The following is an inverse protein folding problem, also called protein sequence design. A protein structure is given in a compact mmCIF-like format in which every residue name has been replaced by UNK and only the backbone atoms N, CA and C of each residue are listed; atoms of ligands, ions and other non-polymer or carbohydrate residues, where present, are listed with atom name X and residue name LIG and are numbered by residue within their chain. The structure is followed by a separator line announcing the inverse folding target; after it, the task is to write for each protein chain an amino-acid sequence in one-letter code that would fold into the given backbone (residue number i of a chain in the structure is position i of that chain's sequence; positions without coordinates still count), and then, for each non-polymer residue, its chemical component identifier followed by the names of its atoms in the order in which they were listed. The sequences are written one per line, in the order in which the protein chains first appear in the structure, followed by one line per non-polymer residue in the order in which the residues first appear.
data_IF_288534950062
#
_entry.id   IF_288534950062
#
_cell.length_a   1.000
_cell.length_b   1.000
_cell.length_c   1.000
_cell.angle_alpha   90.00
_cell.angle_beta   90.00
_cell.angle_gamma   90.00
#
_symmetry.space_group_name_H-M   'P 1'
#
loop_
_entity.id
_entity.type
_entity.pdbx_description
1 polymer ?
#
# COMPACT_ATOMS: atom_id res chain seq x y z
N UNK A 1 15.64 -25.56 2.47
CA UNK A 1 15.73 -24.36 1.76
C UNK A 1 15.27 -22.84 2.41
N UNK A 2 15.41 -22.95 4.14
CA UNK A 2 14.41 -22.08 5.10
C UNK A 2 15.05 -20.69 5.76
N UNK A 3 16.09 -19.87 4.62
CA UNK A 3 17.20 -19.26 5.11
C UNK A 3 16.42 -17.84 4.94
N UNK A 4 15.14 -17.32 3.78
CA UNK A 4 14.92 -16.14 3.51
C UNK A 4 13.64 -15.33 4.74
N UNK A 5 13.31 -16.12 5.29
CA UNK A 5 12.56 -15.18 6.48
C UNK A 5 12.81 -14.13 7.10
N UNK A 6 13.62 -13.37 6.56
CA UNK A 6 13.78 -11.90 6.99
C UNK A 6 12.87 -11.03 6.44
N UNK A 7 12.22 -10.82 7.59
CA UNK A 7 11.17 -10.07 6.95
C UNK A 7 11.09 -8.96 7.25
N UNK A 8 11.84 -8.29 5.89
CA UNK A 8 12.08 -6.55 5.67
C UNK A 8 10.78 -6.26 6.06
N UNK A 9 10.46 -5.36 7.09
CA UNK A 9 9.53 -4.30 7.12
C UNK A 9 9.09 -3.30 6.05
N UNK A 10 10.02 -3.34 5.31
CA UNK A 10 9.99 -2.30 4.38
C UNK A 10 8.85 -3.10 3.01
N UNK A 11 9.62 -4.01 2.82
CA UNK A 11 8.63 -5.56 2.00
C UNK A 11 7.19 -5.67 2.92
N UNK A 12 6.94 -5.92 3.39
CA UNK A 12 5.76 -5.84 3.89
C UNK A 12 4.72 -5.00 3.51
N UNK A 13 5.45 -3.60 4.19
CA UNK A 13 4.61 -2.61 3.65
C UNK A 13 4.53 -2.08 2.17
N UNK A 14 4.88 -2.59 1.33
CA UNK A 14 5.20 -2.42 -0.24
C UNK A 14 4.01 -3.36 -0.33
N UNK A 15 3.86 -4.84 -0.21
CA UNK A 15 2.87 -5.60 -0.07
C UNK A 15 1.74 -4.99 0.18
N UNK A 16 1.37 -4.13 1.19
CA UNK A 16 -0.03 -3.93 1.50
C UNK A 16 -0.43 -2.76 0.86
N UNK A 17 0.73 -1.87 0.51
CA UNK A 17 0.48 -0.38 -0.55
C UNK A 17 -0.16 -1.00 -1.77
N UNK A 18 0.52 -2.41 -2.22
CA UNK A 18 0.28 -3.10 -4.08
C UNK A 18 -1.28 -3.35 -3.25
N UNK A 19 -1.36 -4.16 -2.52
CA UNK A 19 -2.99 -4.37 -2.29
C UNK A 19 -3.98 -3.97 -2.25
N UNK A 20 -3.48 -2.54 -1.31
CA UNK A 20 -4.03 -1.16 -1.33
C UNK A 20 -5.01 -0.54 -2.19
N UNK A 21 -3.32 -0.42 -3.24
CA UNK A 21 -3.86 0.30 -4.79
C UNK A 21 -4.77 -0.81 -5.73
N UNK A 22 -4.83 -1.93 -5.56
CA UNK A 22 -5.65 -3.15 -6.59
C UNK A 22 -7.06 -2.86 -5.67
N UNK A 23 -7.14 -2.23 -4.80
CA UNK A 23 -8.97 -2.43 -4.11
C UNK A 23 -8.61 -0.81 -4.73
N UNK A 24 -7.92 0.21 -4.62
CA UNK A 24 -7.98 1.37 -5.02
C UNK A 24 -8.79 1.43 -6.44
N UNK A 25 -8.19 1.01 -7.51
CA UNK A 25 -8.35 0.82 -8.90
C UNK A 25 -9.66 0.19 -8.73
N UNK A 26 -9.96 -0.90 -8.38
CA UNK A 26 -11.67 -1.44 -8.51
C UNK A 26 -12.70 -0.88 -7.67
N UNK A 27 -12.35 0.69 -6.95
CA UNK A 27 -13.38 1.34 -6.48
C UNK A 27 -13.06 2.58 -7.13
N UNK A 28 -12.22 2.94 -8.53
CA UNK A 28 -11.99 4.00 -9.15
C UNK A 28 -12.78 3.48 -10.78
N UNK A 29 -12.85 1.95 -10.70
CA UNK A 29 -13.63 1.41 -11.73
C UNK A 29 -15.07 1.30 -11.62
N UNK A 30 -15.48 1.32 -10.32
CA UNK A 30 -17.01 1.32 -9.64
C UNK A 30 -17.71 2.82 -9.74
N UNK A 31 -16.73 3.56 -10.20
CA UNK A 31 -16.79 5.06 -10.14
C UNK A 31 -17.36 5.96 -9.16
N UNK A 32 -17.43 5.07 -7.52
CA UNK A 32 -17.01 6.04 -6.51
C UNK A 32 -15.94 6.39 -6.38
N UNK A 33 -15.73 7.87 -6.66
CA UNK A 33 -14.57 8.97 -6.14
C UNK A 33 -14.49 9.02 -5.14
N UNK A 34 -15.66 9.17 -3.96
CA UNK A 34 -15.26 9.55 -2.64
C UNK A 34 -14.16 8.62 -2.17
N UNK A 35 -14.89 7.21 -1.93
CA UNK A 35 -14.51 5.89 -1.45
C UNK A 35 -12.96 6.27 -1.84
N UNK A 36 -12.43 6.28 -3.75
CA UNK A 36 -11.33 6.20 -4.30
C UNK A 36 -10.45 7.26 -3.66
N UNK A 37 -10.48 8.67 -3.07
CA UNK A 37 -10.12 9.30 -2.37
C UNK A 37 -9.45 9.19 -1.03
N UNK A 38 -10.53 8.57 -0.47
CA UNK A 38 -10.45 8.24 1.17
C UNK A 38 -9.44 6.92 1.15
N UNK A 39 -9.16 6.09 0.05
CA UNK A 39 -8.10 5.48 0.07
C UNK A 39 -7.02 5.76 -0.60
N UNK A 40 -7.29 6.34 -1.55
CA UNK A 40 -6.17 7.37 -2.08
C UNK A 40 -5.27 7.66 -0.78
N UNK A 41 -5.79 8.64 0.01
CA UNK A 41 -4.82 9.38 1.52
C UNK A 41 -4.74 8.60 1.92
N UNK A 42 -4.97 7.08 2.26
CA UNK A 42 -4.52 5.88 3.06
C UNK A 42 -2.89 5.46 2.56
N UNK A 43 -3.17 5.17 1.59
CA UNK A 43 -2.00 4.61 0.44
C UNK A 43 -0.83 6.19 0.36
N UNK A 44 -1.34 7.49 0.17
CA UNK A 44 -0.15 8.20 0.83
C UNK A 44 0.42 8.19 1.96
N UNK A 45 -0.17 7.93 2.85
CA UNK A 45 0.26 7.92 4.25
C UNK A 45 0.96 6.30 4.62
N UNK A 46 0.62 5.30 3.98
CA UNK A 46 1.63 4.05 4.18
C UNK A 46 2.67 4.65 3.20
N UNK A 47 3.04 5.42 2.44
CA UNK A 47 4.20 5.82 1.25
C UNK A 47 4.91 6.17 1.50
N UNK A 48 4.70 7.25 2.59
CA UNK A 48 5.37 8.25 3.41
C UNK A 48 6.22 7.31 5.10
N UNK A 49 4.82 6.41 5.38
CA UNK A 49 5.65 5.01 6.48
C UNK A 49 7.07 4.34 5.85
N UNK A 50 6.83 3.91 4.52
CA UNK A 50 7.89 3.15 3.73
C UNK A 50 8.97 4.07 3.60
N UNK A 51 8.85 5.45 3.05
CA UNK A 51 9.93 6.01 2.68
C UNK A 51 10.44 6.32 3.95
N UNK A 52 9.92 6.67 5.14
CA UNK A 52 10.51 7.27 6.47
C UNK A 52 11.43 6.03 7.00
N UNK A 53 11.32 4.60 6.62
CA UNK A 53 12.03 3.62 6.94
C UNK A 53 13.21 3.19 5.79
N UNK A 54 13.14 3.78 5.00
CA UNK A 54 13.84 3.87 3.56
C UNK A 54 15.10 4.97 3.99
N UNK A 55 15.11 5.64 4.54
CA UNK A 55 16.22 6.85 4.47
C UNK A 55 17.05 6.67 6.08
#
# INVERSE_FOLDING_TARGET
MFGFLKSDPIKKLETKRKKLLEEAMHIQRSGDLKLYAVKMEAIDKLEKEIEALRK
#
